data_IF_747230543093
#
_entry.id   IF_747230543093
#
_cell.length_a   1.000
_cell.length_b   1.000
_cell.length_c   1.000
_cell.angle_alpha   90.00
_cell.angle_beta   90.00
_cell.angle_gamma   90.00
#
_symmetry.space_group_name_H-M   'P 1'
#
loop_
_entity.id
_entity.type
_entity.pdbx_description
1 polymer ?
#
# COMPACT_ATOMS: atom_id res chain seq x y z
N UNK A 1 35.76 -16.92 51.75
CA UNK A 1 34.51 -17.62 51.17
C UNK A 1 33.40 -16.53 50.52
N UNK A 2 33.49 -15.38 51.17
CA UNK A 2 32.09 -14.20 51.18
C UNK A 2 32.74 -13.22 49.30
N UNK A 3 34.25 -13.07 49.71
CA UNK A 3 34.42 -12.50 48.45
C UNK A 3 34.14 -13.30 47.05
N UNK A 4 34.43 -14.82 47.12
CA UNK A 4 33.26 -15.43 46.23
C UNK A 4 32.22 -15.66 45.78
N UNK A 5 30.86 -15.33 46.76
CA UNK A 5 29.57 -15.28 46.65
C UNK A 5 29.42 -13.93 45.57
N UNK A 6 30.36 -12.95 46.19
CA UNK A 6 29.86 -11.13 45.87
C UNK A 6 30.30 -11.13 43.82
N UNK A 7 31.63 -11.80 43.79
CA UNK A 7 31.88 -12.16 42.04
C UNK A 7 30.61 -13.38 41.46
N UNK A 8 30.14 -14.23 42.05
CA UNK A 8 29.41 -14.82 41.45
C UNK A 8 27.97 -14.23 40.95
N UNK A 9 28.04 -13.41 42.34
CA UNK A 9 26.47 -12.39 42.19
C UNK A 9 26.68 -11.64 40.55
N UNK A 10 27.77 -10.98 40.97
CA UNK A 10 27.91 -9.78 40.04
C UNK A 10 27.84 -10.13 38.70
N UNK A 11 28.19 -11.58 38.22
CA UNK A 11 28.48 -12.08 36.82
C UNK A 11 27.19 -12.65 36.62
N UNK A 12 26.23 -13.42 37.72
CA UNK A 12 24.77 -13.71 37.35
C UNK A 12 24.24 -12.18 36.74
N UNK A 13 24.35 -10.75 37.45
CA UNK A 13 23.69 -9.84 37.16
C UNK A 13 24.11 -9.99 35.72
N UNK A 14 25.05 -9.43 35.52
CA UNK A 14 25.53 -8.75 34.05
C UNK A 14 24.85 -10.06 33.22
N UNK A 15 24.75 -11.21 33.14
CA UNK A 15 24.98 -12.36 32.66
C UNK A 15 22.98 -12.07 32.02
N UNK A 16 22.48 -11.47 32.82
CA UNK A 16 20.99 -11.47 33.12
C UNK A 16 20.31 -10.36 32.63
N UNK A 17 21.16 -9.41 32.95
CA UNK A 17 21.69 -7.73 32.17
C UNK A 17 21.92 -8.22 30.61
N UNK A 18 23.07 -8.70 30.18
CA UNK A 18 22.94 -9.22 28.95
C UNK A 18 22.09 -9.89 28.32
N UNK A 19 21.50 -10.77 28.95
CA UNK A 19 20.24 -12.09 28.37
C UNK A 19 19.21 -11.25 28.00
N UNK A 20 18.76 -10.23 28.88
CA UNK A 20 17.94 -9.15 28.62
C UNK A 20 17.71 -8.06 27.29
N UNK A 21 19.40 -7.48 27.46
CA UNK A 21 19.28 -6.78 26.09
C UNK A 21 19.44 -7.37 24.84
N UNK A 22 19.95 -8.57 24.69
CA UNK A 22 19.24 -9.61 23.25
C UNK A 22 18.00 -9.88 23.02
N UNK A 23 16.98 -9.68 24.37
CA UNK A 23 15.59 -10.14 23.83
C UNK A 23 15.11 -8.55 22.86
N UNK A 24 15.91 -7.96 22.94
CA UNK A 24 14.98 -6.38 22.10
C UNK A 24 16.03 -6.35 20.88
N UNK A 25 16.53 -6.91 20.59
CA UNK A 25 16.70 -7.18 18.64
C UNK A 25 15.31 -7.43 17.60
N UNK A 26 14.93 -5.66 17.83
CA UNK A 26 13.80 -5.54 17.19
C UNK A 26 14.25 -6.16 15.54
N UNK A 27 13.71 -7.39 14.79
CA UNK A 27 13.96 -6.83 13.39
C UNK A 27 13.01 -5.84 12.70
N UNK A 28 14.72 -5.16 12.15
CA UNK A 28 13.63 -3.91 11.01
C UNK A 28 12.78 -4.66 10.12
N UNK A 29 12.24 -4.75 10.28
CA UNK A 29 11.06 -4.56 8.80
C UNK A 29 11.41 -3.96 8.19
N UNK A 30 12.14 -3.59 6.65
CA UNK A 30 11.59 -2.77 6.00
C UNK A 30 10.97 -3.08 4.64
N UNK A 31 9.88 -2.26 4.74
CA UNK A 31 8.83 -2.68 3.52
C UNK A 31 9.47 -2.41 2.09
N UNK A 32 8.91 -3.34 1.59
CA UNK A 32 9.48 -3.32 0.25
C UNK A 32 9.05 -3.39 -0.87
N UNK A 33 7.56 -2.86 -0.71
CA UNK A 33 6.64 -2.31 -1.57
C UNK A 33 5.94 -1.08 -1.31
N UNK A 34 5.93 -0.23 -2.64
CA UNK A 34 4.67 0.86 -2.51
C UNK A 34 3.90 0.74 -1.42
N UNK A 35 3.61 2.00 -0.79
CA UNK A 35 1.90 1.55 0.04
C UNK A 35 1.49 3.07 0.25
N UNK A 36 -0.01 3.02 0.02
CA UNK A 36 -0.47 3.92 0.24
C UNK A 36 -1.64 4.09 1.41
N UNK A 37 -1.67 5.59 1.82
CA UNK A 37 -2.58 5.41 2.93
C UNK A 37 -4.10 5.46 2.43
N UNK A 38 -4.52 6.22 1.64
CA UNK A 38 -5.66 5.65 0.54
C UNK A 38 -5.81 4.30 -0.30
N UNK A 39 -5.46 3.70 0.76
CA UNK A 39 -5.17 2.05 -0.13
C UNK A 39 -6.47 1.54 -1.31
N UNK A 40 -7.63 2.37 -0.66
CA UNK A 40 -8.94 2.00 -2.07
C UNK A 40 -8.62 3.02 -2.94
N UNK A 41 -8.14 4.26 -3.11
CA UNK A 41 -7.86 5.12 -3.62
C UNK A 41 -7.11 3.90 -5.04
N UNK A 42 -6.69 2.91 -4.90
CA UNK A 42 -6.10 2.21 -6.01
C UNK A 42 -6.06 0.93 -5.66
N UNK A 43 -6.95 0.86 -6.46
CA UNK A 43 -7.91 -0.55 -6.03
C UNK A 43 -7.41 -1.67 -6.82
N UNK A 44 -6.70 -1.39 -8.11
CA UNK A 44 -5.55 -2.86 -8.99
C UNK A 44 -4.35 -3.00 -7.97
N UNK A 45 -4.31 -1.97 -7.64
CA UNK A 45 -2.89 -2.76 -6.26
C UNK A 45 -3.00 -2.80 -5.41
N UNK A 46 -4.51 -2.95 -4.84
CA UNK A 46 -4.68 -3.55 -3.28
C UNK A 46 -4.85 -5.13 -3.45
N UNK A 47 -5.77 -5.24 -4.81
CA UNK A 47 -6.50 -6.67 -5.04
C UNK A 47 -6.61 -6.51 -6.44
N UNK A 48 -6.36 -7.59 -7.55
CA UNK A 48 -6.67 -8.28 -8.70
C UNK A 48 -7.90 -7.96 -8.76
N UNK A 49 -8.74 -8.67 -7.82
CA UNK A 49 -10.07 -9.19 -8.02
C UNK A 49 -10.98 -7.96 -7.62
N UNK A 50 -10.35 -6.33 -7.55
CA UNK A 50 -11.21 -5.30 -7.74
C UNK A 50 -11.17 -4.48 -8.75
N UNK A 51 -10.44 -5.27 -10.08
CA UNK A 51 -10.81 -4.88 -11.24
C UNK A 51 -12.35 -4.64 -12.10
N UNK A 52 -13.39 -3.66 -12.58
CA UNK A 52 -14.21 -3.59 -12.85
C UNK A 52 -14.96 -3.27 -11.67
N UNK A 53 -14.43 -3.66 -10.36
CA UNK A 53 -15.62 -3.07 -9.31
C UNK A 53 -15.96 -2.21 -9.28
N UNK A 54 -16.65 -1.46 -10.05
CA UNK A 54 -17.10 0.45 -10.05
C UNK A 54 -18.61 -0.08 -10.42
N UNK A 55 -19.05 1.46 -9.93
CA UNK A 55 -20.68 1.28 -9.94
C UNK A 55 -20.87 2.69 -11.98
N UNK A 56 -19.59 2.19 -12.43
CA UNK A 56 -19.83 2.69 -14.05
C UNK A 56 -19.02 1.89 -14.94
N UNK A 57 -19.12 1.98 -16.51
CA UNK A 57 -18.53 1.29 -17.33
C UNK A 57 -17.15 1.34 -17.09
N UNK A 58 -16.69 2.56 -16.88
CA UNK A 58 -15.23 2.64 -16.54
C UNK A 58 -14.43 3.56 -15.35
N UNK A 59 -13.54 3.21 -14.85
CA UNK A 59 -13.00 3.82 -13.94
C UNK A 59 -11.35 4.23 -14.55
N UNK A 60 -10.74 5.45 -13.50
CA UNK A 60 -10.18 5.93 -14.03
C UNK A 60 -9.50 6.64 -12.71
N UNK A 61 -8.25 5.94 -12.28
CA UNK A 61 -7.49 6.57 -10.96
C UNK A 61 -6.46 6.94 -10.95
N UNK A 62 -5.91 8.43 -10.44
CA UNK A 62 -4.60 8.60 -10.31
C UNK A 62 -4.44 8.88 -8.55
N UNK A 63 -3.20 9.01 -8.16
CA UNK A 63 -2.27 9.33 -6.94
C UNK A 63 -1.12 9.08 -7.07
N UNK A 64 -1.23 10.15 -6.09
CA UNK A 64 0.45 10.49 -5.54
C UNK A 64 1.08 10.50 -4.02
N UNK A 65 1.49 10.23 -3.59
CA UNK A 65 1.84 10.22 -2.18
C UNK A 65 3.69 10.59 -2.15
N UNK A 66 4.02 11.00 -1.11
CA UNK A 66 5.37 11.91 -0.78
C UNK A 66 5.45 11.58 0.61
N UNK A 67 6.17 10.77 1.26
CA UNK A 67 6.06 10.20 2.61
C UNK A 67 7.75 10.80 2.95
N UNK A 68 7.90 11.46 3.93
CA UNK A 68 9.39 11.59 4.80
C UNK A 68 10.03 12.78 3.99
N UNK A 69 9.45 13.63 3.33
CA UNK A 69 10.40 14.55 2.69
C UNK A 69 11.17 15.27 3.73
N UNK A 70 11.08 15.17 4.59
CA UNK A 70 11.74 16.11 5.67
C UNK A 70 13.51 14.75 6.39
N UNK A 71 12.99 14.10 5.62
CA UNK A 71 14.56 12.84 6.05
C UNK A 71 15.72 12.32 4.22
N UNK A 72 16.19 12.90 3.82
CA UNK A 72 16.81 12.08 3.03
C UNK A 72 16.25 12.39 1.27
N UNK A 73 15.75 12.97 0.98
CA UNK A 73 14.95 13.25 -0.08
C UNK A 73 13.29 12.05 0.09
N UNK A 74 13.05 11.36 1.26
CA UNK A 74 12.01 10.60 1.58
C UNK A 74 11.57 9.82 -0.04
N UNK A 75 10.24 9.61 0.25
CA UNK A 75 9.53 8.53 -0.88
C UNK A 75 8.79 9.56 -2.05
N UNK A 76 8.75 9.26 -3.14
CA UNK A 76 7.65 10.11 -3.80
C UNK A 76 7.08 8.81 -4.54
N UNK A 77 5.52 8.16 -4.51
CA UNK A 77 4.92 7.25 -5.10
C UNK A 77 3.73 7.78 -6.11
N UNK A 78 4.12 7.62 -7.28
CA UNK A 78 2.83 7.90 -7.86
C UNK A 78 1.99 6.60 -8.97
N UNK A 79 0.89 6.32 -8.51
CA UNK A 79 0.21 5.40 -9.13
C UNK A 79 -1.03 6.10 -10.19
N UNK A 80 -1.28 5.18 -11.67
CA UNK A 80 -2.17 5.18 -12.39
C UNK A 80 -3.23 4.02 -12.16
N UNK A 81 -4.14 4.16 -12.27
CA UNK A 81 -5.16 2.70 -12.81
C UNK A 81 -6.49 2.96 -13.86
N UNK A 82 -6.18 2.38 -14.76
CA UNK A 82 -7.30 2.29 -15.55
C UNK A 82 -8.30 1.15 -15.64
N UNK A 83 -9.44 0.87 -15.41
CA UNK A 83 -10.30 -0.42 -15.06
C UNK A 83 -11.92 -0.52 -15.80
N UNK A 84 -12.49 -1.05 -16.68
CA UNK A 84 -13.52 -1.19 -17.20
C UNK A 84 -14.56 -2.71 -17.13
N UNK A 85 -15.61 -2.76 -17.09
CA UNK A 85 -16.67 -4.04 -17.11
C UNK A 85 -17.10 -4.00 -18.64
N UNK A 86 -16.59 -4.07 -19.77
CA UNK A 86 -17.30 -4.17 -20.91
C UNK A 86 -18.51 -5.81 -21.12
N UNK A 87 -18.23 -6.39 -20.37
CA UNK A 87 -19.23 -7.21 -20.32
C UNK A 87 -19.48 -7.86 -18.32
N UNK A 88 -20.89 -8.29 -18.61
CA UNK A 88 -21.39 -8.92 -17.60
C UNK A 88 -20.64 -9.21 -16.35
N UNK A 89 -20.09 -10.58 -16.25
CA UNK A 89 -18.82 -11.08 -15.52
C UNK A 89 -17.42 -10.94 -16.09
N UNK A 90 -16.98 -10.23 -17.27
CA UNK A 90 -15.50 -10.05 -17.73
C UNK A 90 -15.19 -8.30 -17.25
N UNK A 91 -14.06 -8.44 -16.62
CA UNK A 91 -13.78 -6.66 -16.15
C UNK A 91 -12.12 -6.81 -17.23
N UNK A 92 -11.91 -5.92 -17.37
CA UNK A 92 -10.32 -5.61 -17.49
C UNK A 92 -9.64 -4.09 -17.15
N UNK A 93 -8.05 -4.13 -16.79
CA UNK A 93 -7.69 -3.15 -16.46
C UNK A 93 -6.65 -3.22 -16.62
N UNK A 94 -5.90 -2.12 -16.10
CA UNK A 94 -4.28 -1.80 -16.24
C UNK A 94 -3.67 -0.43 -15.36
N UNK A 95 -2.71 -1.00 -14.89
CA UNK A 95 -1.83 -0.14 -14.23
C UNK A 95 -0.49 0.29 -13.88
N UNK A 96 -0.07 1.28 -13.66
CA UNK A 96 1.57 1.80 -13.87
C UNK A 96 1.28 2.95 -12.37
N UNK A 97 2.73 2.08 -11.70
CA UNK A 97 3.31 2.11 -10.06
C UNK A 97 4.60 2.96 -10.57
N UNK A 98 4.83 3.95 -9.63
CA UNK A 98 6.59 4.42 -9.96
C UNK A 98 6.73 4.81 -8.49
N UNK A 99 7.60 4.44 -7.88
CA UNK A 99 8.24 4.74 -6.78
C UNK A 99 9.86 5.15 -6.72
N UNK A 100 9.98 6.34 -6.14
CA UNK A 100 10.99 7.19 -6.42
C UNK A 100 11.88 7.58 -4.83
N UNK A 101 12.97 7.18 -4.51
CA UNK A 101 13.54 7.08 -3.10
C UNK A 101 14.92 7.61 -3.43
N UNK A 102 14.99 8.18 -2.18
CA UNK A 102 16.71 8.91 -1.62
C UNK A 102 17.25 9.34 -2.92
N UNK A 103 18.75 9.79 -2.31
CA UNK A 103 19.65 10.86 -3.03
C UNK A 103 20.15 9.62 -4.63
N UNK A 104 19.88 7.98 -4.06
CA UNK A 104 20.99 7.20 -5.06
C UNK A 104 20.22 6.89 -6.09
N UNK A 105 19.13 8.07 -6.59
CA UNK A 105 18.22 7.63 -7.62
C UNK A 105 16.81 6.31 -7.40
N UNK A 106 17.06 5.92 -6.54
CA UNK A 106 16.08 4.36 -6.47
C UNK A 106 14.92 4.89 -7.15
N UNK A 107 14.73 3.65 -8.16
CA UNK A 107 13.36 4.21 -9.48
C UNK A 107 12.86 2.41 -9.06
N UNK A 108 11.31 2.27 -8.71
CA UNK A 108 10.87 1.13 -8.55
C UNK A 108 9.23 1.25 -9.81
N UNK A 109 9.37 0.69 -10.83
CA UNK A 109 8.65 0.62 -11.85
C UNK A 109 7.90 -0.44 -12.04
N UNK A 110 6.60 -0.73 -11.44
CA UNK A 110 5.26 -1.40 -11.28
C UNK A 110 4.37 -1.45 -12.88
N UNK A 111 4.47 -2.21 -13.68
CA UNK A 111 3.11 -2.23 -14.95
C UNK A 111 2.45 -3.05 -14.94
N UNK A 112 1.44 -3.11 -14.75
CA UNK A 112 0.31 -4.99 -14.47
C UNK A 112 -0.91 -4.41 -15.48
N UNK A 113 -1.16 -5.59 -16.40
CA UNK A 113 -2.53 -6.20 -16.79
C UNK A 113 -3.43 -6.74 -15.77
N UNK A 114 -4.93 -6.28 -15.82
CA UNK A 114 -5.33 -7.15 -15.10
C UNK A 114 -6.62 -7.74 -15.88
N UNK A 115 -7.20 -8.98 -15.39
CA UNK A 115 -8.47 -9.34 -15.86
C UNK A 115 -8.96 -9.79 -14.65
N UNK A 116 -10.51 -10.19 -14.59
CA UNK A 116 -11.41 -10.05 -13.81
C UNK A 116 -12.33 -10.84 -14.12
N UNK A 117 -12.93 -11.45 -13.19
CA UNK A 117 -14.40 -12.71 -13.56
C UNK A 117 -15.31 -12.98 -12.26
N UNK A 118 -16.58 -12.33 -12.49
CA UNK A 118 -17.54 -11.94 -11.51
C UNK A 118 -18.58 -13.11 -11.60
N UNK A 119 -18.42 -13.54 -10.98
CA UNK A 119 -19.78 -14.43 -10.04
C UNK A 119 -20.65 -13.94 -9.18
N UNK A 120 -22.20 -13.73 -9.74
CA UNK A 120 -23.17 -13.36 -8.95
C UNK A 120 -24.05 -14.45 -8.10
N UNK A 121 -24.52 -14.17 -7.53
CA UNK A 121 -25.24 -15.04 -6.27
C UNK A 121 -26.45 -14.37 -5.58
N UNK A 122 -27.03 -15.43 -5.18
CA UNK A 122 -28.44 -14.57 -4.40
C UNK A 122 -29.27 -14.36 -4.64
N UNK A 123 -30.20 -13.78 -3.91
CA UNK A 123 -31.43 -13.15 -4.50
C UNK A 123 -31.15 -12.19 -5.34
N UNK A 124 -31.51 -11.92 -6.75
CA UNK A 124 -31.63 -10.72 -7.05
C UNK A 124 -30.20 -10.44 -7.74
N UNK A 125 -29.09 -11.44 -7.26
CA UNK A 125 -27.92 -11.31 -8.10
C UNK A 125 -26.71 -9.93 -6.88
N UNK A 126 -27.52 -9.99 -5.86
CA UNK A 126 -26.68 -8.65 -5.08
C UNK A 126 -25.55 -9.06 -4.22
N UNK A 127 -25.50 -10.48 -4.31
CA UNK A 127 -23.62 -11.24 -3.74
C UNK A 127 -23.16 -11.46 -4.73
N UNK A 128 -21.80 -10.87 -4.81
CA UNK A 128 -20.83 -11.12 -5.61
C UNK A 128 -19.38 -11.62 -5.13
N UNK A 129 -19.04 -13.00 -5.72
CA UNK A 129 -17.49 -12.98 -5.92
C UNK A 129 -16.79 -12.83 -7.28
N UNK A 130 -15.60 -11.89 -6.84
CA UNK A 130 -15.32 -11.28 -8.02
C UNK A 130 -13.45 -12.38 -7.73
N UNK A 131 -12.91 -12.95 -8.81
CA UNK A 131 -11.73 -13.54 -8.99
C UNK A 131 -10.99 -12.16 -10.04
N UNK A 132 -9.70 -12.13 -9.64
CA UNK A 132 -8.40 -11.42 -10.24
C UNK A 132 -7.47 -11.65 -10.39
N UNK A 133 -6.86 -11.87 -12.15
CA UNK A 133 -5.21 -11.85 -12.60
C UNK A 133 -4.87 -10.43 -12.61
N UNK A 134 -3.47 -10.63 -12.37
CA UNK A 134 -2.41 -9.66 -13.20
C UNK A 134 -1.28 -10.25 -13.62
N UNK A 135 -0.82 -9.92 -14.44
CA UNK A 135 0.25 -10.08 -14.83
C UNK A 135 1.10 -8.58 -15.92
N UNK A 136 2.39 -8.73 -15.28
CA UNK A 136 3.45 -7.61 -16.01
C UNK A 136 4.92 -7.92 -15.66
N UNK A 137 5.01 -6.34 -15.33
CA UNK A 137 6.74 -6.17 -15.20
C UNK A 137 7.06 -5.29 -14.01
N UNK A 138 8.02 -5.52 -13.62
CA UNK A 138 8.82 -5.08 -12.17
C UNK A 138 10.16 -4.44 -13.20
N UNK A 139 10.64 -3.07 -12.91
CA UNK A 139 11.89 -2.69 -13.06
C UNK A 139 12.03 -1.88 -12.11
N UNK A 140 13.56 -2.42 -11.38
CA UNK A 140 13.62 -1.22 -10.53
C UNK A 140 15.18 -1.08 -11.06
N UNK A 141 15.30 0.62 -10.71
CA UNK A 141 16.64 0.67 -10.77
C UNK A 141 17.66 2.13 -9.99
N UNK A 142 18.72 2.50 -10.06
CA UNK A 142 19.35 2.90 -9.07
C UNK A 142 20.55 3.58 -10.52
N UNK A 143 20.89 4.96 -9.76
CA UNK A 143 22.27 5.52 -10.23
C UNK A 143 23.58 5.23 -9.52
N UNK A 144 24.45 4.64 -10.30
CA UNK A 144 25.70 4.14 -9.50
C UNK A 144 26.39 5.53 -9.17
N UNK A 145 26.61 6.07 -10.16
CA UNK A 145 27.17 7.30 -9.85
C UNK A 145 27.06 8.13 -8.91
N UNK A 146 25.46 8.66 -7.94
CA UNK A 146 25.59 8.58 -6.68
C UNK A 146 25.32 7.80 -5.50
N UNK A 147 25.84 6.90 -5.95
CA UNK A 147 26.24 5.47 -4.59
C UNK A 147 27.43 6.59 -4.21
N UNK A 148 27.61 6.99 -2.59
CA UNK A 148 28.90 7.11 -2.22
C UNK A 148 29.02 5.86 -0.82
N UNK A 149 30.27 5.71 -0.70
CA UNK A 149 30.36 4.65 0.06
C UNK A 149 31.38 4.82 1.04
N UNK A 150 31.47 4.34 2.39
CA UNK A 150 32.40 4.79 3.58
C UNK A 150 33.72 4.22 3.44
N UNK A 151 33.89 3.44 2.37
CA UNK A 151 35.35 2.72 2.10
C UNK A 151 35.74 4.49 0.76
N UNK A 152 35.24 5.00 0.51
CA UNK A 152 35.64 6.38 -0.03
C UNK A 152 35.80 7.41 0.68
N UNK A 153 35.35 7.82 2.10
CA UNK A 153 35.67 8.75 2.72
C UNK A 153 37.32 8.50 3.68
N UNK A 154 37.51 9.78 3.14
CA UNK A 154 39.31 9.90 4.42
C UNK A 154 38.65 10.93 5.29
N UNK A 155 39.43 10.36 6.44
CA UNK A 155 39.05 11.13 7.95
C UNK A 155 39.54 12.33 8.16
N UNK A 156 40.26 12.96 6.78
CA UNK A 156 41.16 14.32 6.58
C UNK A 156 40.08 15.55 5.65
N UNK A 157 40.01 14.37 4.80
CA UNK A 157 39.77 15.26 3.58
C UNK A 157 38.00 15.39 3.21
N UNK A 158 37.43 14.25 4.32
CA UNK A 158 35.80 13.51 3.81
C UNK A 158 35.66 12.91 2.59
N UNK A 159 34.38 12.92 1.82
CA UNK A 159 34.87 12.35 0.80
C UNK A 159 35.80 12.51 -0.37
N UNK A 160 35.98 11.44 -1.01
CA UNK A 160 37.18 11.44 -2.18
C UNK A 160 36.38 10.90 -3.14
N UNK A 161 36.07 11.12 -4.35
CA UNK A 161 35.73 10.24 -5.49
C UNK A 161 36.43 9.68 -6.44
N UNK A 162 37.83 9.96 -6.00
CA UNK A 162 39.28 9.16 -6.36
C UNK A 162 39.47 7.62 -6.22
N UNK A 163 38.82 7.22 -4.77
CA UNK A 163 39.09 6.13 -4.28
C UNK A 163 37.70 5.35 -4.91
N UNK A 164 38.40 4.25 -5.40
CA UNK A 164 37.53 3.00 -6.10
C UNK A 164 36.30 3.19 -4.83
N UNK A 165 35.31 2.27 -5.69
CA UNK A 165 34.62 1.32 -4.96
C UNK A 165 34.95 -0.08 -5.03
N UNK A 166 34.95 -0.25 -3.56
CA UNK A 166 35.62 -1.59 -3.63
C UNK A 166 34.76 -3.09 -3.41
N UNK A 167 33.26 -2.03 -3.70
CA UNK A 167 31.89 -2.99 -3.96
C UNK A 167 31.93 -3.51 -5.21
N UNK A 168 31.10 -4.60 -5.80
CA UNK A 168 30.31 -5.37 -6.94
C UNK A 168 29.42 -4.90 -7.12
N UNK A 169 28.92 -4.04 -7.70
CA UNK A 169 27.71 -3.09 -8.31
C UNK A 169 27.55 -4.57 -9.55
N UNK A 170 26.81 -5.52 -8.94
CA UNK A 170 26.31 -6.25 -10.28
C UNK A 170 25.41 -6.00 -11.29
N UNK A 171 24.53 -4.80 -10.82
CA UNK A 171 22.97 -4.61 -11.95
C UNK A 171 22.52 -3.00 -11.59
N UNK A 172 22.42 -2.07 -12.24
CA UNK A 172 22.07 -0.76 -11.91
C UNK A 172 20.79 -0.81 -11.87
N UNK A 173 20.11 -1.87 -12.97
CA UNK A 173 18.86 -1.59 -13.25
C UNK A 173 18.40 -3.08 -13.99
N UNK A 174 17.22 -3.35 -13.76
CA UNK A 174 16.84 -5.16 -13.89
C UNK A 174 15.26 -5.14 -14.10
N UNK A 175 14.79 -5.61 -15.35
CA UNK A 175 13.41 -6.15 -15.38
C UNK A 175 12.90 -7.59 -14.91
N UNK A 176 11.65 -7.73 -14.74
CA UNK A 176 11.51 -9.11 -14.02
C UNK A 176 9.65 -8.96 -13.94
N UNK A 177 9.52 -10.35 -15.01
CA UNK A 177 8.46 -10.40 -15.03
C UNK A 177 7.32 -10.68 -13.75
N UNK A 178 6.17 -10.51 -13.43
CA UNK A 178 5.22 -10.69 -12.21
C UNK A 178 3.85 -10.98 -12.38
N UNK A 179 3.21 -11.66 -11.48
CA UNK A 179 2.39 -12.20 -11.37
C UNK A 179 1.35 -12.04 -10.10
N UNK A 180 0.12 -11.92 -10.38
CA UNK A 180 -0.82 -11.64 -8.82
C UNK A 180 -1.87 -12.26 -9.02
N UNK A 181 -2.65 -12.54 -8.19
CA UNK A 181 -3.86 -12.94 -7.27
C UNK A 181 -4.62 -12.60 -7.01
N UNK A 182 -6.04 -12.29 -6.72
CA UNK A 182 -6.52 -11.83 -6.16
C UNK A 182 -8.49 -12.25 -5.94
N UNK A 183 -9.07 -12.24 -4.75
CA UNK A 183 -10.78 -12.82 -4.42
C UNK A 183 -11.16 -11.70 -3.56
N UNK A 184 -12.31 -11.33 -4.22
CA UNK A 184 -13.35 -10.14 -3.64
C UNK A 184 -14.53 -10.79 -3.41
N UNK A 185 -15.10 -10.54 -2.41
CA UNK A 185 -16.37 -10.57 -1.91
C UNK A 185 -17.01 -9.56 -1.75
N UNK A 186 -18.30 -9.25 -2.02
CA UNK A 186 -19.06 -8.14 -1.62
C UNK A 186 -20.20 -7.87 -1.98
N UNK A 187 -20.99 -7.49 -0.94
CA UNK A 187 -22.89 -7.42 -1.15
C UNK A 187 -22.82 -5.94 -1.57
N UNK A 188 -23.46 -6.38 -3.16
CA UNK A 188 -23.69 -4.98 -3.33
C UNK A 188 -25.64 -4.61 -3.12
N UNK A 189 -26.29 -5.34 -2.51
CA UNK A 189 -27.84 -5.44 -2.53
C UNK A 189 -28.12 -4.17 -1.77
N UNK A 190 -28.41 -2.65 -3.24
CA UNK A 190 -29.06 -1.57 -1.99
C UNK A 190 -30.29 -1.60 -1.65
N UNK A 191 -30.87 -2.28 -1.52
CA UNK A 191 -31.91 -2.47 -0.47
C UNK A 191 -31.92 -3.10 0.96
N UNK A 192 -30.75 -2.71 1.08
CA UNK A 192 -29.85 -3.03 2.56
C UNK A 192 -29.36 -2.18 3.34
N UNK A 193 -29.28 -2.12 4.22
CA UNK A 193 -28.67 -1.28 5.24
C UNK A 193 -26.88 -1.12 5.54
N UNK A 194 -26.37 -2.17 5.86
CA UNK A 194 -25.23 -3.13 5.81
C UNK A 194 -25.02 -3.72 4.10
N UNK A 195 -24.12 -3.19 3.69
CA UNK A 195 -23.29 -3.66 2.40
C UNK A 195 -21.66 -4.21 3.10
N UNK A 196 -21.35 -5.10 3.25
CA UNK A 196 -20.04 -6.08 3.78
C UNK A 196 -19.38 -6.25 2.60
N UNK A 197 -17.91 -6.05 2.69
CA UNK A 197 -17.11 -6.38 0.99
C UNK A 197 -15.59 -6.78 2.76
N UNK A 198 -14.89 -7.73 1.89
CA UNK A 198 -13.91 -8.51 2.05
C UNK A 198 -13.04 -9.32 1.25
N UNK A 199 -11.84 -9.23 1.03
CA UNK A 199 -11.07 -9.45 -0.05
C UNK A 199 -9.73 -9.99 0.30
N UNK A 200 -8.63 -10.71 -0.21
CA UNK A 200 -7.40 -11.33 -0.65
C UNK A 200 -7.00 -11.38 -1.51
N UNK A 201 -5.52 -10.98 -1.58
CA UNK A 201 -4.44 -10.93 -2.95
C UNK A 201 -3.24 -11.47 -2.39
N UNK A 202 -2.17 -12.15 -3.59
CA UNK A 202 -1.20 -12.57 -3.32
C UNK A 202 -0.44 -12.17 -4.55
N UNK A 203 0.62 -11.16 -4.34
CA UNK A 203 1.37 -10.46 -5.13
C UNK A 203 2.57 -10.99 -5.28
N UNK A 204 3.30 -10.63 -6.42
CA UNK A 204 4.50 -11.42 -6.19
C UNK A 204 4.52 -13.17 -6.96
N UNK A 205 3.87 -13.66 -7.16
CA UNK A 205 3.60 -15.26 -7.27
C UNK A 205 5.05 -15.59 -8.07
N UNK A 206 5.55 -14.77 -8.98
CA UNK A 206 6.89 -15.59 -9.67
C UNK A 206 8.12 -15.04 -8.67
N UNK A 207 8.12 -14.42 -8.02
CA UNK A 207 9.42 -14.22 -6.57
C UNK A 207 10.32 -14.10 -7.36
N UNK A 208 10.41 -13.00 -7.66
CA UNK A 208 11.44 -12.34 -9.08
C UNK A 208 12.85 -12.15 -8.50
N UNK A 209 13.60 -12.57 -8.88
CA UNK A 209 15.29 -12.78 -8.77
C UNK A 209 15.42 -10.93 -8.41
N UNK A 210 16.06 -10.49 -7.31
CA UNK A 210 17.11 -9.10 -7.00
C UNK A 210 18.16 -9.06 -7.48
N UNK A 211 18.49 -8.56 -8.88
CA UNK A 211 19.88 -8.35 -9.17
C UNK A 211 20.64 -7.42 -8.28
N UNK A 212 20.21 -6.52 -7.97
CA UNK A 212 21.23 -5.79 -7.05
C UNK A 212 21.92 -5.99 -6.11
N UNK A 213 21.67 -7.14 -5.35
CA UNK A 213 21.78 -7.98 -4.28
C UNK A 213 23.23 -9.09 -4.99
N UNK A 214 24.22 -9.30 -4.87
CA UNK A 214 24.64 -10.47 -5.35
C UNK A 214 24.06 -12.15 -4.77
N UNK A 215 24.22 -13.38 -5.45
CA UNK A 215 23.28 -14.14 -4.95
C UNK A 215 21.72 -14.62 -5.31
N UNK A 216 21.12 -15.30 -4.62
CA UNK A 216 19.72 -16.10 -5.07
C UNK A 216 18.68 -15.01 -4.02
N UNK A 217 19.09 -13.72 -4.01
CA UNK A 217 17.91 -12.98 -3.26
C UNK A 217 16.69 -12.34 -4.26
N UNK A 218 15.82 -13.07 -3.29
CA UNK A 218 14.01 -13.05 -4.01
C UNK A 218 12.99 -12.18 -3.29
N UNK A 219 12.32 -11.30 -4.32
CA UNK A 219 11.22 -10.16 -3.92
C UNK A 219 10.56 -11.56 -3.35
N UNK A 220 10.07 -10.82 -1.85
CA UNK A 220 9.19 -12.01 -1.47
C UNK A 220 7.63 -11.70 -1.71
N UNK A 221 7.07 -13.02 -1.48
CA UNK A 221 5.54 -12.70 -2.19
C UNK A 221 4.72 -11.79 -0.90
N UNK A 222 3.88 -11.05 -1.89
CA UNK A 222 3.14 -10.30 -0.48
C UNK A 222 1.63 -10.72 -0.72
N UNK A 223 1.12 -10.81 0.84
CA UNK A 223 -0.15 -11.42 0.97
C UNK A 223 -0.60 -10.07 1.56
N UNK A 224 -1.85 -9.48 1.04
CA UNK A 224 -2.99 -8.47 1.48
C UNK A 224 -4.41 -9.31 1.81
N UNK A 225 -4.90 -9.07 3.37
CA UNK A 225 -6.15 -9.07 3.12
C UNK A 225 -7.07 -7.54 3.92
N UNK A 226 -8.06 -7.67 3.21
CA UNK A 226 -8.59 -6.23 3.34
C UNK A 226 -10.04 -6.15 3.75
N UNK A 227 -11.08 -5.63 4.13
CA UNK A 227 -12.28 -5.41 4.44
C UNK A 227 -13.15 -4.68 5.00
N UNK A 228 -14.27 -4.36 4.82
CA UNK A 228 -15.26 -3.25 5.96
C UNK A 228 -16.69 -3.26 5.61
N UNK A 229 -17.55 -2.62 6.12
CA UNK A 229 -18.83 -2.98 5.86
C UNK A 229 -19.50 -1.14 5.79
N UNK A 230 -20.08 -0.86 4.47
CA UNK A 230 -21.08 0.10 4.72
C UNK A 230 -22.23 -0.18 5.12
N UNK A 231 -22.44 1.03 6.18
CA UNK A 231 -23.44 1.24 7.02
C UNK A 231 -24.29 2.61 6.64
N UNK A 232 -25.29 2.53 6.18
CA UNK A 232 -26.31 3.32 5.56
C UNK A 232 -27.04 3.84 7.15
N UNK A 233 -26.58 5.00 8.12
CA UNK A 233 -27.37 5.54 8.75
C UNK A 233 -28.07 6.52 9.14
N UNK A 234 -28.19 6.95 7.73
CA UNK A 234 -29.64 7.55 7.62
C UNK A 234 -29.38 8.39 6.16
N UNK A 235 -30.09 9.00 5.37
CA UNK A 235 -30.39 9.55 3.89
C UNK A 235 -29.80 10.28 3.73
N UNK A 236 -28.35 11.09 4.43
CA UNK A 236 -27.24 11.32 4.25
C UNK A 236 -26.53 11.30 4.83
N UNK A 237 -26.11 10.06 5.38
CA UNK A 237 -24.97 10.05 5.84
C UNK A 237 -24.27 8.14 5.98
N UNK A 238 -23.57 7.72 5.68
CA UNK A 238 -23.17 6.34 5.71
C UNK A 238 -21.60 6.44 6.42
N UNK A 239 -21.18 5.47 6.84
CA UNK A 239 -20.05 5.12 7.93
C UNK A 239 -19.74 3.58 7.23
N UNK A 240 -18.26 4.14 6.73
CA UNK A 240 -17.67 2.38 6.34
C UNK A 240 -16.59 1.91 7.22
N UNK A 241 -16.70 1.49 8.66
CA UNK A 241 -15.56 0.88 9.25
C UNK A 241 -14.44 -0.18 7.95
N UNK A 242 -13.33 -0.03 7.62
CA UNK A 242 -12.56 -1.07 7.50
C UNK A 242 -10.77 -1.10 8.01
N UNK A 243 -10.54 -1.90 7.48
CA UNK A 243 -9.47 -2.40 7.77
C UNK A 243 -8.09 -3.70 6.62
N UNK A 244 -7.26 -3.62 6.47
CA UNK A 244 -6.06 -3.91 5.63
C UNK A 244 -5.09 -4.32 6.64
N UNK A 245 -4.77 -5.64 6.61
CA UNK A 245 -3.47 -6.43 6.47
C UNK A 245 -2.68 -6.84 5.31
N UNK A 246 -1.62 -6.26 5.58
CA UNK A 246 -0.09 -6.26 4.57
C UNK A 246 0.80 -7.49 5.04
N UNK A 247 1.29 -8.28 4.80
CA UNK A 247 2.40 -8.87 4.90
C UNK A 247 3.54 -9.34 3.87
N UNK A 248 4.87 -8.96 3.92
CA UNK A 248 5.34 -9.18 2.88
C UNK A 248 7.23 -9.75 3.29
N UNK A 249 7.30 -10.73 2.93
CA UNK A 249 8.35 -11.07 4.34
C UNK A 249 8.52 -11.12 5.49
N UNK A 250 9.59 -10.36 6.20
CA UNK A 250 9.50 -10.14 7.65
C UNK A 250 8.42 -8.90 7.78
N UNK A 251 8.40 -7.92 6.92
CA UNK A 251 7.24 -6.55 6.94
C UNK A 251 6.07 -7.23 6.92
N UNK A 252 5.74 -6.45 8.42
CA UNK A 252 4.32 -6.39 8.18
C UNK A 252 3.81 -4.82 8.42
N UNK A 253 2.21 -4.82 7.92
CA UNK A 253 1.49 -3.61 8.18
C UNK A 253 -0.46 -3.91 8.71
N UNK A 254 -0.71 -3.62 9.70
CA UNK A 254 -1.91 -3.30 10.46
C UNK A 254 -2.46 -2.41 10.00
N UNK A 255 -3.56 -2.18 9.61
CA UNK A 255 -4.37 -0.83 9.92
C UNK A 255 -5.77 -1.24 9.86
N UNK A 256 -6.70 -0.05 10.57
CA UNK A 256 -7.89 0.05 10.52
C UNK A 256 -8.41 1.53 11.08
N UNK A 257 -9.97 1.71 10.94
CA UNK A 257 -10.48 2.86 10.74
C UNK A 257 -11.64 3.06 10.53
N UNK A 258 -12.07 4.19 9.84
CA UNK A 258 -14.06 4.28 9.17
C UNK A 258 -13.58 5.55 8.19
N UNK A 259 -13.95 6.03 7.62
CA UNK A 259 -14.60 6.64 6.95
C UNK A 259 -15.95 7.01 6.54
N UNK A 260 -16.32 8.61 6.51
CA UNK A 260 -17.68 8.85 6.71
C UNK A 260 -18.02 9.51 5.32
N UNK A 261 -19.18 9.31 4.93
CA UNK A 261 -19.80 9.95 3.32
C UNK A 261 -21.22 10.91 4.01
N UNK A 262 -20.63 11.79 4.21
CA UNK A 262 -21.82 12.70 3.93
C UNK A 262 -22.75 13.55 2.58
N UNK A 263 -24.04 13.25 2.62
CA UNK A 263 -24.56 13.66 0.89
C UNK A 263 -24.63 15.18 1.08
N UNK A 264 -24.41 15.69 0.44
CA UNK A 264 -24.52 17.67 0.62
C UNK A 264 -25.69 17.96 -0.40
N UNK A 265 -25.85 17.22 -1.70
CA UNK A 265 -27.01 17.31 -2.88
C UNK A 265 -26.97 15.78 -3.55
N UNK A 266 -27.79 16.38 -4.60
CA UNK A 266 -27.74 14.82 -5.48
C UNK A 266 -26.83 14.81 -6.42
N UNK A 267 -25.45 15.63 -6.69
CA UNK A 267 -25.10 15.52 -7.42
C UNK A 267 -23.31 15.36 -6.40
N UNK A 268 -23.31 15.69 -5.07
CA UNK A 268 -22.21 15.60 -4.50
C UNK A 268 -22.07 15.27 -2.91
N UNK A 269 -21.04 14.77 -2.64
CA UNK A 269 -20.69 14.03 -1.47
C UNK A 269 -19.79 14.51 -0.28
N UNK A 270 -19.24 14.47 0.72
CA UNK A 270 -18.19 15.11 1.58
C UNK A 270 -17.71 13.65 1.86
N UNK A 271 -16.68 13.10 2.03
CA UNK A 271 -15.90 11.96 2.31
C UNK A 271 -15.15 12.61 3.62
N UNK A 272 -14.98 12.10 4.97
CA UNK A 272 -13.84 12.69 6.07
C UNK A 272 -13.52 10.88 6.81
N UNK A 273 -12.34 10.76 7.13
CA UNK A 273 -12.23 9.34 8.02
C UNK A 273 -11.02 9.47 8.53
N UNK A 274 -10.70 8.47 8.92
CA UNK A 274 -9.41 8.64 10.07
C UNK A 274 -9.18 6.95 10.35
N UNK A 275 -7.63 6.27 9.72
CA UNK A 275 -7.24 5.52 9.73
C UNK A 275 -6.18 5.30 10.49
N UNK A 276 -5.83 4.12 11.61
CA UNK A 276 -4.59 3.88 12.60
C UNK A 276 -3.99 2.82 12.07
N UNK A 277 -2.39 3.02 11.75
CA UNK A 277 -1.81 2.10 11.36
C UNK A 277 -0.73 1.62 12.49
N UNK A 278 -0.73 0.62 12.62
CA UNK A 278 0.10 0.18 14.05
C UNK A 278 1.30 0.15 14.13
N UNK A 279 1.89 0.58 14.97
CA UNK A 279 3.08 1.25 15.23
C UNK A 279 3.75 2.18 14.03
N UNK A 280 2.74 2.67 13.86
CA UNK A 280 3.65 3.85 12.47
C UNK A 280 3.41 4.98 12.41
N UNK A 281 1.66 4.99 12.21
CA UNK A 281 1.00 6.59 11.77
C UNK A 281 -0.08 6.62 12.13
N UNK A 282 -1.02 7.80 12.10
CA UNK A 282 -2.39 8.12 12.27
C UNK A 282 -2.51 8.75 11.17
N UNK A 283 -3.49 8.69 10.35
CA UNK A 283 -4.38 8.84 8.94
C UNK A 283 -5.52 9.89 9.15
N UNK A 284 -5.21 10.85 8.72
CA UNK A 284 -6.29 11.49 8.14
C UNK A 284 -6.93 11.89 7.10
N UNK A 285 -8.20 12.00 6.57
CA UNK A 285 -8.72 11.61 5.04
C UNK A 285 -9.84 12.96 5.10
N UNK A 286 -9.65 13.30 3.86
CA UNK A 286 -10.90 14.25 3.99
C UNK A 286 -10.81 14.43 1.97
N UNK A 287 -12.18 14.25 1.82
CA UNK A 287 -12.87 13.93 -0.04
C UNK A 287 -13.58 14.52 -0.10
N UNK A 288 -14.08 15.13 -1.73
CA UNK A 288 -15.13 15.69 -1.98
C UNK A 288 -15.67 14.36 -3.14
N UNK A 289 -16.66 13.81 -3.27
CA UNK A 289 -16.79 13.47 -4.63
C UNK A 289 -18.25 14.53 -5.03
N UNK A 290 -17.49 14.79 -6.68
CA UNK A 290 -18.69 15.69 -7.47
C UNK A 290 -18.92 15.03 -8.47
N UNK A 291 -20.43 14.25 -9.06
CA UNK A 291 -20.84 13.77 -10.00
C UNK A 291 -19.79 12.73 -10.79
N UNK A 292 -19.23 12.65 -11.38
CA UNK A 292 -17.74 11.65 -11.73
C UNK A 292 -16.65 11.14 -11.15
N UNK A 293 -17.01 12.39 -10.51
CA UNK A 293 -14.86 12.51 -9.59
C UNK A 293 -15.28 12.40 -7.77
N UNK A 294 -13.99 12.02 -7.82
CA UNK A 294 -13.59 11.98 -6.06
C UNK A 294 -12.66 12.41 -6.47
N UNK A 295 -11.94 13.03 -5.41
CA UNK A 295 -11.01 13.92 -4.99
C UNK A 295 -10.76 13.84 -3.33
N UNK A 296 -9.59 13.05 -3.06
CA UNK A 296 -9.29 12.94 -1.91
C UNK A 296 -7.74 13.29 -1.41
N UNK A 297 -7.65 13.68 -0.29
CA UNK A 297 -6.12 14.42 0.34
C UNK A 297 -6.31 13.47 1.71
N UNK A 298 -5.00 12.91 2.35
CA UNK A 298 -4.43 12.14 3.26
C UNK A 298 -3.25 13.16 3.91
N UNK A 299 -3.24 12.86 5.18
CA UNK A 299 -1.66 13.27 5.41
C UNK A 299 -1.95 11.98 6.88
N UNK A 300 -0.54 11.55 6.90
CA UNK A 300 -0.09 10.35 7.60
C UNK A 300 0.94 11.11 8.94
N UNK A 301 0.39 11.35 10.14
CA UNK A 301 1.32 11.41 11.26
C UNK A 301 1.95 10.41 12.14
N UNK A 302 3.10 10.22 11.96
CA UNK A 302 4.26 9.69 12.59
C UNK A 302 3.92 9.18 13.60
N UNK A 303 3.47 7.88 14.66
CA UNK A 303 3.28 8.02 15.48
C UNK A 303 4.64 6.40 16.12
N UNK A 304 5.37 6.80 15.18
CA UNK A 304 6.40 5.54 15.32
C UNK A 304 7.69 6.18 15.74
N UNK A 305 9.07 5.89 16.40
CA UNK A 305 9.94 5.97 16.92
C UNK A 305 10.75 6.74 15.68
N UNK A 306 10.18 7.07 14.25
CA UNK A 306 10.58 7.66 13.46
C UNK A 306 10.37 9.22 13.49
N UNK A 307 8.88 9.38 14.54
CA UNK A 307 8.31 10.73 14.77
C UNK A 307 9.85 11.97 15.52
N UNK A 308 10.74 11.15 16.09
CA UNK A 308 12.28 11.86 16.65
C UNK A 308 12.88 12.62 15.75
N UNK A 309 13.00 11.78 14.53
CA UNK A 309 14.06 12.32 13.22
C UNK A 309 12.94 12.96 12.22
N UNK A 310 11.64 12.88 11.97
CA UNK A 310 10.71 13.60 11.14
C UNK A 310 9.69 14.63 11.73
N UNK A 311 10.07 14.80 13.10
CA UNK A 311 9.27 16.30 13.73
C UNK A 311 7.10 15.44 13.85
N UNK A 312 7.22 14.10 13.52
CA UNK A 312 6.02 13.63 13.46
C UNK A 312 4.57 14.43 11.91
N UNK A 313 6.11 14.42 10.86
CA UNK A 313 5.97 14.75 9.86
C UNK A 313 5.80 13.12 8.86
N UNK A 314 4.57 12.48 8.34
CA UNK A 314 4.73 11.08 8.05
C UNK A 314 4.60 11.44 6.30
N UNK A 315 3.52 11.71 6.08
CA UNK A 315 3.40 11.66 4.37
C UNK A 315 2.07 12.05 4.05
N UNK A 316 2.01 12.82 2.97
CA UNK A 316 0.99 13.51 1.94
C UNK A 316 0.57 12.98 0.66
N UNK A 317 -0.74 12.37 0.49
CA UNK A 317 -1.36 11.63 -0.18
C UNK A 317 -2.73 12.89 -1.05
N UNK A 318 -2.96 12.42 -2.43
CA UNK A 318 -3.37 13.27 -3.39
C UNK A 318 -4.13 12.02 -3.77
N UNK A 319 -5.40 11.79 -4.25
CA UNK A 319 -5.93 10.55 -5.31
C UNK A 319 -6.92 11.81 -6.08
N UNK A 320 -7.55 11.82 -7.39
CA UNK A 320 -8.13 11.82 -7.82
C UNK A 320 -8.31 10.24 -8.92
N UNK A 321 -9.88 10.06 -8.96
CA UNK A 321 -11.04 9.12 -8.94
C UNK A 321 -11.79 9.76 -10.12
N UNK A 322 -12.15 8.96 -11.36
CA UNK A 322 -13.22 9.39 -12.00
C UNK A 322 -13.68 7.89 -12.65
N UNK A 323 -15.55 8.24 -12.41
CA UNK A 323 -15.86 6.76 -12.90
C UNK A 323 -16.87 7.42 -13.90
N UNK A 324 -16.83 6.97 -15.02
CA UNK A 324 -18.08 7.07 -16.18
C UNK A 324 -19.18 6.51 -15.86
N UNK A 325 -20.23 7.01 -15.98
CA UNK A 325 -21.60 6.39 -15.72
C UNK A 325 -22.37 6.28 -17.50
N UNK A 326 -22.44 5.60 -18.17
CA UNK A 326 -23.79 5.38 -19.39
C UNK A 326 -25.21 5.26 -18.47
N UNK A 327 -25.96 6.40 -18.84
CA UNK A 327 -27.18 7.00 -18.02
C UNK A 327 -27.87 5.54 -17.81
N UNK A 328 -28.63 5.61 -16.74
CA UNK A 328 -28.90 4.12 -15.91
C UNK A 328 -30.91 3.69 -16.37
N UNK A 329 -30.23 2.38 -16.59
CA UNK A 329 -31.67 1.73 -16.98
C UNK A 329 -31.13 0.67 -16.11
N UNK A 330 -31.92 0.68 -14.50
CA UNK A 330 -31.71 -0.44 -13.64
C UNK A 330 -31.31 -0.42 -12.60
N UNK A 331 -31.68 -1.37 -11.43
CA UNK A 331 -31.40 -1.07 -10.10
C UNK A 331 -29.93 -0.92 -9.77
N UNK A 332 -29.72 0.30 -9.37
CA UNK A 332 -28.55 0.61 -8.65
C UNK A 332 -28.02 -0.53 -7.99
N UNK A 333 -26.81 -0.98 -8.62
CA UNK A 333 -25.80 -2.03 -7.58
C UNK A 333 -24.92 -0.97 -7.19
N UNK A 334 -24.91 -1.03 -5.67
CA UNK A 334 -23.93 -0.03 -4.67
C UNK A 334 -22.70 -1.24 -5.02
N UNK A 335 -21.97 -0.60 -5.28
CA UNK A 335 -20.78 -1.18 -5.88
C UNK A 335 -19.75 -0.29 -3.87
N UNK A 336 -18.70 -1.16 -3.57
CA UNK A 336 -17.86 -0.15 -2.29
C UNK A 336 -17.40 0.91 -2.87
N UNK A 337 -17.84 2.20 -3.01
CA UNK A 337 -16.85 3.28 -3.08
C UNK A 337 -15.47 3.26 -2.19
N UNK A 338 -14.71 2.72 -2.79
CA UNK A 338 -13.53 2.67 -2.16
C UNK A 338 -12.43 3.47 -2.90
#
# INVERSE_FOLDING_TARGET
MANLKIKKMKYFKILVLALGLSLFVSNLSAQIDPHFSQYYANPLWLNPALTGVTDGDYRVNINAKQQWASVANGYLTAGASFDMAPVKNVSFGAMIINQRAGDIGYNQLNAMLSGAYRIRFGREGGQIINFGIQAGIINKSFDPSKITLGSQFNPIIGYDPSISMNEDIFSSSYLSPDVNFGVMYFDGSGNKNINSFIGGSLSHLTRPKDKFVGGDSRLPMRFTGHGGARIKLSYMLDITPNFIYLKQGDAQEVAGGAYAQLTLNTESDLLFGANYRLEDSAIAFVGLHHKNMVFGVSYDFNTSQLNRATGSRGGLELSISFTSRKGIVGPSFYCPRL
#
